data_IF_158812302789
#
_entry.id   IF_158812302789
#
_cell.length_a   1.000
_cell.length_b   1.000
_cell.length_c   1.000
_cell.angle_alpha   90.00
_cell.angle_beta   90.00
_cell.angle_gamma   90.00
#
_symmetry.space_group_name_H-M   'P 1'
#
loop_
_entity.id
_entity.type
_entity.pdbx_description
1 polymer ?
#
# COMPACT_ATOMS: atom_id res chain seq x y z
N UNK A 1 6.55 11.00 26.56
CA UNK A 1 5.93 10.76 27.57
C UNK A 1 6.68 9.27 27.41
N UNK A 2 6.13 8.26 28.43
CA UNK A 2 6.59 6.75 28.23
C UNK A 2 5.25 6.30 27.66
N UNK A 3 5.83 4.93 26.43
CA UNK A 3 5.41 4.22 25.73
C UNK A 3 4.12 3.37 26.27
N UNK A 4 4.24 2.65 27.52
CA UNK A 4 2.91 1.90 28.05
C UNK A 4 1.76 3.09 28.26
N UNK A 5 2.14 4.46 28.64
CA UNK A 5 0.55 6.14 29.02
C UNK A 5 0.46 6.00 27.68
N UNK A 6 1.35 5.67 26.58
CA UNK A 6 0.35 6.45 25.06
C UNK A 6 -0.35 5.32 24.54
N UNK A 7 0.34 4.03 24.53
CA UNK A 7 -0.62 2.75 24.49
C UNK A 7 -2.23 3.04 25.16
N UNK A 8 -2.11 2.76 26.26
CA UNK A 8 -3.60 3.34 26.82
C UNK A 8 -4.40 3.81 26.86
N UNK A 9 -3.88 5.85 26.53
CA UNK A 9 -4.49 7.13 25.95
C UNK A 9 -4.93 6.44 25.08
N UNK A 10 -4.18 5.66 23.87
CA UNK A 10 -4.61 5.60 22.72
C UNK A 10 -5.74 4.44 22.60
N UNK A 11 -5.98 3.41 23.38
CA UNK A 11 -6.45 2.48 23.44
C UNK A 11 -8.26 2.72 24.08
N UNK A 12 -7.55 3.45 25.07
CA UNK A 12 -8.83 4.38 26.20
C UNK A 12 -9.74 5.53 24.92
N UNK A 13 -9.12 5.46 23.60
CA UNK A 13 -9.87 6.79 23.17
C UNK A 13 -9.37 8.27 23.07
N UNK A 14 -8.93 8.49 23.96
CA UNK A 14 -8.58 9.76 24.78
C UNK A 14 -7.58 10.40 23.57
N UNK A 15 -7.27 11.95 23.48
CA UNK A 15 -6.87 12.58 22.43
C UNK A 15 -5.23 12.75 23.02
N UNK A 16 -4.26 12.18 22.33
CA UNK A 16 -3.08 12.23 21.97
C UNK A 16 -2.23 12.96 21.23
N UNK A 17 -3.02 13.76 20.32
CA UNK A 17 -2.58 14.44 19.57
C UNK A 17 -1.14 15.70 20.13
N UNK A 18 -1.35 16.58 21.07
CA UNK A 18 -0.29 16.85 21.80
C UNK A 18 0.70 16.10 21.84
N UNK A 19 1.24 15.29 21.99
CA UNK A 19 1.94 13.91 22.05
C UNK A 19 2.40 13.27 20.94
N UNK A 20 2.14 13.64 19.76
CA UNK A 20 2.50 13.91 18.54
C UNK A 20 2.86 14.44 17.63
N UNK A 21 4.49 14.45 17.00
CA UNK A 21 5.10 15.39 16.01
C UNK A 21 4.72 15.52 14.64
N UNK A 22 3.39 15.97 14.41
CA UNK A 22 2.99 16.61 13.34
C UNK A 22 3.76 17.05 12.48
N UNK A 23 4.92 17.53 12.26
CA UNK A 23 5.56 18.25 11.74
C UNK A 23 5.93 16.96 10.93
N UNK A 24 6.93 16.17 11.60
CA UNK A 24 7.12 14.41 10.55
C UNK A 24 6.02 13.71 9.91
N UNK A 25 4.69 14.04 10.34
CA UNK A 25 3.70 13.19 9.98
C UNK A 25 3.48 13.06 8.25
N UNK A 26 3.58 11.65 7.93
CA UNK A 26 3.97 11.73 6.18
C UNK A 26 3.13 10.38 6.22
N UNK A 27 2.09 10.41 5.11
CA UNK A 27 1.68 9.06 4.48
C UNK A 27 2.32 8.02 3.35
N UNK A 28 3.01 7.41 4.99
CA UNK A 28 4.20 6.55 3.95
C UNK A 28 3.17 5.50 3.15
N UNK A 29 4.12 5.44 1.62
CA UNK A 29 3.67 4.74 0.41
C UNK A 29 2.56 5.35 -0.68
N UNK A 30 2.08 6.88 -0.40
CA UNK A 30 1.93 8.07 -1.40
C UNK A 30 2.83 8.10 -2.29
N UNK A 31 3.78 7.75 -2.26
CA UNK A 31 5.22 8.38 -3.50
C UNK A 31 5.08 7.51 -4.39
N UNK A 32 4.64 7.47 -5.71
CA UNK A 32 4.37 6.37 -6.65
C UNK A 32 5.64 6.18 -7.12
N UNK A 33 6.47 4.99 -6.69
CA UNK A 33 7.50 4.31 -7.92
C UNK A 33 7.50 3.94 -9.10
N UNK A 34 8.06 4.16 -9.94
CA UNK A 34 7.66 3.95 -11.66
C UNK A 34 8.39 2.32 -11.47
N UNK A 35 7.68 1.47 -12.16
CA UNK A 35 8.40 0.61 -13.08
C UNK A 35 8.01 -0.14 -14.50
N UNK A 36 9.26 -0.04 -15.01
CA UNK A 36 9.25 -0.29 -16.03
C UNK A 36 8.94 -2.22 -16.54
N UNK A 37 7.91 -2.62 -17.45
CA UNK A 37 7.53 -3.80 -17.34
C UNK A 37 7.56 -3.98 -19.54
N UNK A 38 7.68 -5.13 -20.03
CA UNK A 38 7.35 -5.70 -20.91
C UNK A 38 6.07 -6.79 -21.09
N UNK A 39 5.85 -6.52 -22.28
CA UNK A 39 4.13 -7.14 -22.00
C UNK A 39 4.22 -7.97 -23.56
N UNK A 40 3.74 -8.96 -23.58
CA UNK A 40 3.55 -9.80 -25.14
C UNK A 40 2.12 -9.05 -25.57
N UNK A 41 2.00 -8.44 -26.92
CA UNK A 41 1.28 -8.09 -27.88
C UNK A 41 -0.26 -8.22 -27.40
N UNK A 42 -0.33 -9.96 -27.24
CA UNK A 42 -1.78 -10.26 -26.82
C UNK A 42 -2.58 -9.78 -25.88
N UNK A 43 -1.69 -9.50 -24.58
CA UNK A 43 -1.51 -9.28 -23.09
C UNK A 43 -2.18 -8.32 -23.09
N UNK A 44 -1.24 -6.93 -23.93
CA UNK A 44 -1.98 -5.67 -24.17
C UNK A 44 -2.93 -5.56 -24.73
N UNK A 45 -3.41 -6.31 -25.94
CA UNK A 45 -4.46 -6.23 -26.61
C UNK A 45 -5.87 -6.72 -25.73
N UNK A 46 -5.58 -7.25 -24.32
CA UNK A 46 -6.37 -7.87 -23.82
C UNK A 46 -6.86 -6.85 -22.67
N UNK A 47 -5.61 -6.67 -22.12
CA UNK A 47 -5.92 -5.02 -21.44
C UNK A 47 -6.76 -4.46 -21.49
N UNK A 48 -6.13 -3.56 -23.13
CA UNK A 48 -6.77 -2.65 -23.51
C UNK A 48 -8.31 -2.65 -23.67
N UNK A 49 -8.81 -3.89 -24.12
CA UNK A 49 -10.46 -4.03 -24.44
C UNK A 49 -11.01 -4.39 -23.03
N UNK A 50 -10.17 -4.45 -21.81
CA UNK A 50 -11.29 -4.68 -20.95
C UNK A 50 -10.74 -3.12 -20.08
N UNK A 51 -9.99 -2.71 -20.90
CA UNK A 51 -10.00 -0.74 -19.57
C UNK A 51 -11.10 -0.15 -20.99
N UNK A 52 -10.79 -0.43 -21.85
CA UNK A 52 -12.14 0.23 -22.25
C UNK A 52 -13.34 -0.24 -22.29
N UNK A 53 -13.60 -1.49 -21.99
CA UNK A 53 -15.47 -1.68 -21.47
C UNK A 53 -15.52 -0.87 -19.93
N UNK A 54 -14.65 -0.57 -19.12
CA UNK A 54 -14.74 -0.07 -17.87
C UNK A 54 -14.73 1.80 -18.03
N UNK A 55 -14.07 2.07 -19.38
CA UNK A 55 -13.89 3.51 -19.85
C UNK A 55 -12.60 3.99 -19.06
N UNK A 56 -11.59 3.19 -18.75
CA UNK A 56 -10.50 3.57 -17.91
C UNK A 56 -9.03 3.24 -18.45
N UNK A 57 -7.96 3.92 -18.03
CA UNK A 57 -6.77 3.44 -18.60
C UNK A 57 -6.60 2.10 -18.41
N UNK A 58 -5.64 1.81 -19.16
CA UNK A 58 -4.85 0.72 -19.07
C UNK A 58 -3.67 0.77 -17.94
N UNK A 59 -3.44 1.76 -17.38
CA UNK A 59 -2.72 2.03 -16.16
C UNK A 59 -3.81 1.59 -15.20
N UNK A 60 -4.73 2.24 -15.20
CA UNK A 60 -5.32 1.58 -13.64
C UNK A 60 -6.06 0.34 -13.72
N UNK A 61 -6.53 -0.33 -14.87
CA UNK A 61 -6.66 -1.70 -14.72
C UNK A 61 -5.32 -2.93 -14.54
N UNK A 62 -4.05 -2.40 -14.88
CA UNK A 62 -3.33 -3.51 -14.27
C UNK A 62 -2.92 -3.00 -12.71
N UNK A 63 -3.30 -1.18 -12.47
CA UNK A 63 -3.25 -1.57 -10.73
C UNK A 63 -4.15 -2.11 -10.18
N UNK A 64 -5.56 -2.37 -10.25
CA UNK A 64 -6.59 -2.59 -9.86
C UNK A 64 -6.30 -4.64 -9.73
N UNK A 65 -6.07 -5.13 -10.65
CA UNK A 65 -5.82 -6.54 -10.71
C UNK A 65 -4.83 -7.07 -10.34
N UNK A 66 -3.52 -6.18 -10.20
CA UNK A 66 -2.35 -6.58 -9.28
C UNK A 66 -2.71 -6.03 -7.81
N UNK A 67 -3.21 -5.25 -7.06
CA UNK A 67 -3.80 -5.10 -5.84
C UNK A 67 -4.53 -6.11 -5.62
N UNK A 68 -5.76 -6.65 -6.27
CA UNK A 68 -6.58 -8.07 -5.92
C UNK A 68 -5.41 -9.21 -5.97
N UNK A 69 -5.09 -9.55 -6.67
CA UNK A 69 -3.75 -10.42 -6.67
C UNK A 69 -3.03 -10.49 -5.42
N UNK A 70 -2.46 -9.42 -5.07
CA UNK A 70 -1.51 -9.61 -4.24
C UNK A 70 -2.06 -9.70 -2.80
N UNK A 71 -3.73 -8.98 -2.26
CA UNK A 71 -4.81 -8.82 -1.48
C UNK A 71 -4.80 -10.52 -1.00
N UNK A 72 -5.10 -11.20 -2.04
CA UNK A 72 -5.14 -12.70 -1.94
C UNK A 72 -3.58 -13.45 -1.32
N UNK A 73 -3.27 -13.04 -1.95
CA UNK A 73 -1.51 -13.55 -1.92
C UNK A 73 -1.49 -13.45 -0.52
N UNK A 74 -1.98 -11.98 0.02
CA UNK A 74 -1.30 -11.93 1.68
C UNK A 74 -2.22 -12.39 2.39
N UNK A 75 -3.22 -12.56 2.35
CA UNK A 75 -4.71 -13.02 2.82
C UNK A 75 -4.00 -14.43 3.16
N UNK A 76 -3.29 -15.22 2.35
CA UNK A 76 -2.59 -16.94 1.97
C UNK A 76 -1.40 -16.82 2.89
N UNK A 77 -0.93 -15.92 3.17
CA UNK A 77 0.37 -16.11 3.77
C UNK A 77 0.63 -15.06 5.42
N UNK A 78 0.90 -15.74 6.48
CA UNK A 78 1.04 -15.25 7.53
C UNK A 78 1.86 -13.50 7.25
N UNK A 79 1.75 -12.60 8.27
CA UNK A 79 2.49 -10.87 7.70
C UNK A 79 4.00 -11.49 7.54
N UNK A 80 4.84 -11.53 6.66
CA UNK A 80 6.19 -11.36 6.41
C UNK A 80 7.03 -10.23 7.02
N UNK A 81 7.51 -10.67 8.47
CA UNK A 81 8.33 -10.00 9.37
C UNK A 81 8.97 -8.86 8.98
N UNK A 82 8.28 -7.78 8.68
CA UNK A 82 8.77 -6.11 8.31
C UNK A 82 9.65 -5.48 9.38
N UNK A 83 10.91 -6.25 9.93
CA UNK A 83 11.65 -6.10 10.97
C UNK A 83 12.13 -5.65 9.86
N UNK A 84 12.85 -4.53 9.56
CA UNK A 84 14.45 -4.00 9.85
C UNK A 84 15.60 -4.38 9.29
N UNK A 85 15.80 -4.10 7.87
CA UNK A 85 17.23 -3.69 7.49
C UNK A 85 17.83 -2.30 7.65
N UNK A 86 18.71 -2.31 9.25
CA UNK A 86 19.15 -1.34 9.50
C UNK A 86 20.39 -1.78 10.75
N UNK A 87 21.01 -2.37 10.09
CA UNK A 87 22.67 -2.23 11.23
C UNK A 87 23.63 -2.89 10.23
N UNK A 88 24.64 -2.03 9.76
CA UNK A 88 26.01 -2.35 9.47
C UNK A 88 26.28 -0.63 9.05
#
# INVERSE_FOLDING_TARGET
>A
MKANTFDNQFDEGADITASLDLSKAKRVLLNPKRVNVDFPAWMVESLDREAGKLGITRQSIIKVWLAERLEDSASSNPPLNRSRRIAA
#
